data_IF_754796765083
#
_entry.id   IF_754796765083
#
_cell.length_a   1.000
_cell.length_b   1.000
_cell.length_c   1.000
_cell.angle_alpha   90.00
_cell.angle_beta   90.00
_cell.angle_gamma   90.00
#
_symmetry.space_group_name_H-M   'P 1'
#
loop_
_entity.id
_entity.type
_entity.pdbx_description
1 polymer ?
#
# COMPACT_ATOMS: atom_id res chain seq x y z
N UNK A 1 -42.10 50.90 5.37
CA UNK A 1 -41.08 50.04 6.70
C UNK A 1 -41.79 48.48 6.21
N UNK A 2 -42.23 48.07 7.21
CA UNK A 2 -42.67 46.78 7.12
C UNK A 2 -42.94 45.74 5.90
N UNK A 3 -43.42 46.33 4.71
CA UNK A 3 -43.67 45.83 3.57
C UNK A 3 -42.48 45.89 2.52
N UNK A 4 -41.37 47.06 2.76
CA UNK A 4 -40.36 46.85 2.06
C UNK A 4 -39.62 46.20 2.83
N UNK A 5 -39.42 45.70 3.97
CA UNK A 5 -38.68 44.49 4.67
C UNK A 5 -39.48 42.99 4.00
N UNK A 6 -40.55 43.34 4.07
CA UNK A 6 -40.85 41.67 3.51
C UNK A 6 -40.74 41.35 2.28
N UNK A 7 -40.60 42.37 1.46
CA UNK A 7 -40.11 42.15 -0.40
C UNK A 7 -38.73 41.98 -0.36
N UNK A 8 -37.94 42.66 0.39
CA UNK A 8 -36.45 42.71 0.59
C UNK A 8 -36.19 41.32 0.81
N UNK A 9 -36.82 40.55 2.06
CA UNK A 9 -36.65 39.23 2.93
C UNK A 9 -36.99 38.06 1.24
N UNK A 10 -38.11 38.52 0.70
CA UNK A 10 -38.76 37.54 -0.51
C UNK A 10 -37.68 37.34 -1.54
N UNK A 11 -36.72 38.55 -1.91
CA UNK A 11 -36.09 39.04 -2.75
C UNK A 11 -34.94 38.18 -2.01
N UNK A 12 -34.44 37.92 -1.34
CA UNK A 12 -33.21 37.76 -1.18
C UNK A 12 -33.13 35.81 -0.52
N UNK A 13 -34.65 35.59 -0.60
CA UNK A 13 -35.41 34.07 -0.51
C UNK A 13 -34.72 33.42 -1.65
N UNK A 14 -35.59 34.32 -2.78
CA UNK A 14 -35.51 33.82 -3.90
C UNK A 14 -33.97 33.44 -4.43
N UNK A 15 -33.25 34.65 -4.48
CA UNK A 15 -32.09 34.80 -4.79
C UNK A 15 -30.94 33.40 -4.40
N UNK A 16 -31.33 33.34 -3.05
CA UNK A 16 -30.46 31.99 -2.48
C UNK A 16 -31.00 30.80 -2.75
N UNK A 17 -32.38 30.31 -3.34
CA UNK A 17 -32.99 29.38 -4.05
C UNK A 17 -32.32 29.08 -5.23
N UNK A 18 -32.52 30.19 -5.96
CA UNK A 18 -31.82 30.16 -7.27
C UNK A 18 -30.17 29.76 -7.51
N UNK A 19 -29.70 30.67 -6.74
CA UNK A 19 -28.09 29.75 -6.31
C UNK A 19 -27.85 28.93 -6.07
N UNK A 20 -28.98 28.25 -5.09
CA UNK A 20 -29.02 26.56 -5.09
C UNK A 20 -29.45 25.71 -6.10
N UNK A 21 -30.31 26.40 -6.62
CA UNK A 21 -30.67 25.42 -8.20
C UNK A 21 -29.74 25.63 -9.20
N UNK A 22 -28.48 26.71 -9.13
CA UNK A 22 -27.46 27.14 -10.04
C UNK A 22 -26.40 26.16 -9.99
N UNK A 23 -26.27 25.91 -8.30
CA UNK A 23 -24.82 25.00 -8.18
C UNK A 23 -25.59 23.16 -8.31
N UNK A 24 -26.87 23.20 -8.28
CA UNK A 24 -27.38 21.58 -8.45
C UNK A 24 -27.06 21.28 -10.18
N UNK A 25 -27.11 22.77 -10.76
CA UNK A 25 -27.17 22.70 -12.56
C UNK A 25 -25.57 22.43 -12.66
N UNK A 26 -24.51 22.77 -11.72
CA UNK A 26 -23.43 22.26 -12.37
C UNK A 26 -23.09 20.94 -12.41
N UNK A 27 -23.46 20.03 -13.58
CA UNK A 27 -23.53 18.72 -14.23
C UNK A 27 -21.75 18.38 -14.32
N UNK A 28 -21.31 17.77 -12.99
CA UNK A 28 -19.94 17.74 -12.86
C UNK A 28 -19.54 17.82 -14.28
N UNK A 29 -18.96 18.52 -15.44
CA UNK A 29 -18.19 18.29 -16.23
C UNK A 29 -17.43 16.82 -16.13
N UNK A 30 -17.33 15.73 -16.41
CA UNK A 30 -16.37 15.14 -16.31
C UNK A 30 -15.16 15.23 -17.43
N UNK A 31 -14.37 15.86 -16.41
CA UNK A 31 -12.98 16.19 -16.84
C UNK A 31 -12.29 14.94 -16.86
N UNK A 32 -12.74 14.19 -17.58
CA UNK A 32 -11.98 13.29 -18.25
C UNK A 32 -12.77 12.76 -19.92
N UNK A 33 -12.14 13.62 -20.83
CA UNK A 33 -12.02 13.09 -22.20
C UNK A 33 -12.45 11.62 -22.89
N UNK A 34 -13.25 10.92 -23.26
CA UNK A 34 -13.40 9.79 -23.31
C UNK A 34 -12.57 9.13 -24.25
N UNK A 35 -11.31 10.28 -24.40
CA UNK A 35 -10.25 9.74 -25.26
C UNK A 35 -9.16 9.00 -24.21
N UNK A 36 -9.27 9.29 -23.17
CA UNK A 36 -8.14 9.47 -22.20
C UNK A 36 -8.61 7.43 -21.55
N UNK A 37 -9.42 7.12 -21.92
CA UNK A 37 -9.81 5.41 -21.45
C UNK A 37 -9.52 4.62 -23.27
N UNK A 38 -9.84 5.27 -24.32
CA UNK A 38 -9.28 4.97 -25.21
C UNK A 38 -7.97 4.14 -25.05
N UNK A 39 -7.03 5.48 -24.77
CA UNK A 39 -5.61 4.74 -25.02
C UNK A 39 -5.09 3.35 -23.95
N UNK A 40 -6.05 3.09 -22.99
CA UNK A 40 -5.68 2.40 -22.01
C UNK A 40 -6.48 0.92 -22.25
N UNK A 41 -7.34 0.81 -23.39
CA UNK A 41 -8.24 0.14 -23.87
C UNK A 41 -7.38 -0.74 -24.92
N UNK A 42 -6.55 0.29 -26.01
CA UNK A 42 -6.06 0.19 -27.36
C UNK A 42 -4.65 -0.26 -27.10
N UNK A 43 -4.31 -0.35 -25.88
CA UNK A 43 -2.59 -0.63 -24.86
C UNK A 43 -2.62 -2.39 -25.21
N UNK A 44 -3.84 -2.70 -24.77
CA UNK A 44 -4.05 -4.23 -24.53
C UNK A 44 -4.11 -4.83 -25.66
N UNK A 45 -3.96 -4.58 -26.69
CA UNK A 45 -3.96 -5.39 -28.35
C UNK A 45 -2.13 -5.50 -28.49
N UNK A 46 -1.26 -4.93 -28.36
CA UNK A 46 -0.10 -4.63 -28.82
C UNK A 46 1.63 -4.47 -28.15
N UNK A 47 1.03 -4.21 -27.01
CA UNK A 47 2.29 -3.93 -26.11
C UNK A 47 2.34 -4.87 -24.80
N UNK A 48 3.65 -5.47 -25.03
CA UNK A 48 4.66 -6.27 -24.32
C UNK A 48 3.92 -5.53 -22.87
N UNK A 49 3.28 -6.34 -22.03
CA UNK A 49 3.28 -5.60 -20.51
C UNK A 49 4.67 -5.04 -20.03
N UNK A 50 4.61 -4.07 -19.61
CA UNK A 50 5.89 -4.11 -18.86
C UNK A 50 5.78 -4.36 -17.35
N UNK A 51 6.72 -5.65 -17.49
CA UNK A 51 6.65 -6.22 -16.30
C UNK A 51 7.26 -5.94 -15.67
N UNK A 52 7.45 -5.51 -14.36
CA UNK A 52 8.38 -4.81 -13.55
C UNK A 52 8.46 -6.23 -12.41
N UNK A 53 9.77 -6.09 -12.44
CA UNK A 53 10.76 -7.59 -11.52
C UNK A 53 11.23 -6.99 -10.27
N UNK A 54 11.34 -6.56 -8.96
CA UNK A 54 11.58 -6.31 -7.91
C UNK A 54 12.23 -7.34 -7.20
N UNK A 55 13.49 -7.11 -6.57
CA UNK A 55 13.84 -7.88 -5.60
C UNK A 55 13.52 -7.70 -3.95
N UNK A 56 13.02 -8.35 -2.92
CA UNK A 56 13.32 -7.72 -2.31
C UNK A 56 13.21 -9.17 -0.92
N UNK A 57 13.32 -8.99 0.07
CA UNK A 57 13.38 -9.71 1.97
C UNK A 57 12.36 -9.21 2.63
N UNK A 58 10.93 -10.14 2.29
CA UNK A 58 9.37 -10.06 3.39
C UNK A 58 9.83 -10.61 4.72
N UNK A 59 10.02 -9.18 6.03
CA UNK A 59 10.43 -9.34 7.00
C UNK A 59 8.54 -9.65 7.91
N UNK A 60 8.64 -10.64 8.42
CA UNK A 60 7.01 -10.74 9.10
C UNK A 60 7.19 -10.26 10.44
N UNK A 61 6.52 -9.31 10.82
CA UNK A 61 5.89 -9.16 12.18
C UNK A 61 6.10 -9.94 13.46
N UNK A 62 5.31 -10.90 13.03
CA UNK A 62 5.01 -11.57 14.09
C UNK A 62 5.95 -12.47 14.33
N UNK A 63 6.49 -13.16 13.53
CA UNK A 63 7.77 -14.40 13.47
C UNK A 63 9.16 -13.49 14.05
N UNK A 64 9.10 -12.35 13.52
CA UNK A 64 10.27 -11.51 13.37
C UNK A 64 11.51 -12.12 12.73
N UNK A 65 11.48 -12.53 11.34
CA UNK A 65 12.12 -12.99 10.76
C UNK A 65 12.12 -12.94 8.94
N UNK A 66 12.51 -13.27 8.71
CA UNK A 66 12.22 -13.24 6.81
C UNK A 66 11.67 -14.50 6.14
N UNK A 67 10.66 -14.19 5.70
CA UNK A 67 9.90 -15.35 4.72
C UNK A 67 11.15 -15.94 4.08
N UNK A 68 11.48 -17.67 4.50
CA UNK A 68 12.28 -18.17 3.73
C UNK A 68 11.14 -19.55 2.46
N UNK A 69 11.89 -19.78 1.95
CA UNK A 69 11.27 -20.28 0.84
C UNK A 69 12.34 -21.40 0.18
N UNK A 70 12.46 -22.73 1.24
CA UNK A 70 13.49 -23.41 1.21
C UNK A 70 12.38 -24.99 0.40
N UNK A 71 13.19 -25.17 -0.58
CA UNK A 71 12.57 -26.31 -1.52
C UNK A 71 10.69 -26.54 -1.70
N UNK A 72 10.39 -27.19 -1.20
CA UNK A 72 8.70 -26.98 -1.38
C UNK A 72 7.75 -26.46 -0.04
N UNK A 73 9.20 -25.93 0.78
CA UNK A 73 8.43 -25.49 2.16
C UNK A 73 8.55 -24.09 2.50
N UNK A 74 7.62 -23.01 2.73
CA UNK A 74 7.38 -21.64 3.23
C UNK A 74 7.49 -21.84 4.15
N UNK A 75 8.48 -20.76 5.06
CA UNK A 75 8.19 -20.35 6.39
C UNK A 75 8.50 -18.88 6.88
N UNK A 76 8.20 -18.44 7.87
CA UNK A 76 9.10 -16.74 8.19
C UNK A 76 10.42 -17.62 9.42
N UNK A 77 11.33 -18.33 9.39
CA UNK A 77 12.36 -18.60 9.70
C UNK A 77 13.73 -17.84 9.22
N UNK A 78 13.64 -16.66 8.41
CA UNK A 78 14.57 -16.80 7.58
C UNK A 78 15.68 -15.94 8.12
N UNK A 79 16.79 -16.62 8.27
CA UNK A 79 17.77 -15.82 8.41
C UNK A 79 18.21 -14.28 7.18
N UNK A 80 18.89 -13.56 7.73
CA UNK A 80 19.21 -12.11 6.86
C UNK A 80 20.33 -12.99 6.10
N UNK A 81 21.03 -13.94 6.23
CA UNK A 81 21.93 -14.23 5.43
C UNK A 81 21.94 -15.29 4.28
N UNK A 82 20.28 -16.39 4.70
CA UNK A 82 19.87 -17.32 3.83
C UNK A 82 19.42 -16.72 2.65
N UNK A 83 19.97 -17.28 1.44
CA UNK A 83 20.29 -17.49 0.34
C UNK A 83 18.56 -17.43 -0.25
N UNK A 84 17.74 -18.57 0.73
CA UNK A 84 16.05 -18.37 0.49
C UNK A 84 15.30 -17.60 0.87
N UNK A 85 15.80 -16.31 1.11
CA UNK A 85 14.95 -15.25 1.68
C UNK A 85 15.13 -14.20 0.67
N UNK A 86 15.38 -13.91 -0.35
CA UNK A 86 15.48 -13.16 -1.78
C UNK A 86 14.27 -13.70 -2.00
N UNK A 87 13.23 -12.81 -2.11
CA UNK A 87 12.34 -12.57 -3.55
C UNK A 87 12.37 -12.24 -4.10
N UNK A 88 11.61 -12.34 -5.46
CA UNK A 88 11.67 -11.91 -6.58
C UNK A 88 10.06 -11.62 -6.45
N UNK A 89 9.82 -10.59 -6.57
CA UNK A 89 8.12 -9.95 -6.77
C UNK A 89 8.02 -9.35 -7.97
N UNK A 90 7.13 -10.26 -8.86
CA UNK A 90 6.98 -9.79 -10.29
C UNK A 90 5.32 -9.43 -10.84
N UNK A 91 5.09 -8.35 -11.78
CA UNK A 91 3.85 -8.13 -12.29
C UNK A 91 2.84 -9.58 -12.70
N UNK A 92 2.01 -9.37 -12.63
CA UNK A 92 1.06 -10.63 -12.74
C UNK A 92 -0.49 -10.04 -14.47
N UNK A 93 0.48 -9.25 -15.15
CA UNK A 93 -1.00 -8.29 -15.67
C UNK A 93 -1.48 -6.72 -15.36
N UNK A 94 -2.20 -6.55 -15.93
CA UNK A 94 -2.23 -4.95 -15.96
C UNK A 94 -2.78 -4.50 -14.40
N UNK A 95 -3.14 -5.33 -13.44
CA UNK A 95 -4.32 -4.35 -12.91
C UNK A 95 -3.85 -4.57 -11.12
N UNK A 96 -2.30 -4.36 -11.33
CA UNK A 96 -1.79 -4.32 -10.22
C UNK A 96 -1.49 -5.81 -9.52
N UNK A 97 -1.99 -7.18 -9.93
CA UNK A 97 -1.47 -8.28 -9.39
C UNK A 97 0.18 -8.38 -9.52
N UNK A 98 0.14 -9.20 -8.41
CA UNK A 98 1.92 -9.66 -8.49
C UNK A 98 1.76 -11.13 -8.38
N UNK A 99 2.97 -11.85 -8.54
CA UNK A 99 3.80 -13.11 -7.91
C UNK A 99 5.08 -12.88 -7.21
N UNK A 100 5.07 -13.84 -6.27
CA UNK A 100 6.04 -14.07 -5.40
C UNK A 100 6.61 -15.24 -5.89
N UNK A 101 8.19 -15.13 -6.19
CA UNK A 101 8.96 -16.21 -6.35
C UNK A 101 10.31 -15.96 -5.78
N UNK A 102 11.10 -17.44 -5.52
CA UNK A 102 11.68 -17.49 -5.02
C UNK A 102 13.17 -18.32 -6.38
N UNK A 103 13.97 -17.49 -7.03
CA UNK A 103 14.90 -17.50 -7.78
C UNK A 103 15.93 -19.26 -7.46
N UNK A 104 16.57 -19.05 -6.02
CA UNK A 104 16.74 -19.86 -5.74
C UNK A 104 16.41 -21.88 -6.03
N UNK A 105 14.94 -21.49 -5.39
CA UNK A 105 14.39 -22.77 -5.54
C UNK A 105 13.62 -22.99 -6.51
N UNK A 106 13.29 -22.05 -7.81
CA UNK A 106 12.71 -21.66 -8.91
C UNK A 106 11.20 -22.34 -8.52
N UNK A 107 10.84 -21.61 -7.78
CA UNK A 107 9.16 -21.56 -7.29
C UNK A 107 8.77 -20.46 -7.00
N UNK A 108 7.18 -20.47 -7.03
CA UNK A 108 6.17 -19.60 -7.11
C UNK A 108 5.59 -19.62 -5.28
N UNK A 109 5.03 -18.98 -5.03
CA UNK A 109 4.36 -18.70 -3.61
C UNK A 109 3.12 -18.83 -4.05
N UNK A 110 2.08 -19.65 -3.53
CA UNK A 110 0.53 -19.53 -3.79
C UNK A 110 0.11 -20.52 -2.85
N UNK A 111 -1.42 -19.82 -2.84
CA UNK A 111 -2.05 -20.50 -1.91
C UNK A 111 -2.60 -22.05 -2.37
N UNK A 112 -3.14 -22.87 -1.64
CA UNK A 112 -3.53 -24.56 -1.99
C UNK A 112 -5.22 -24.30 -1.93
N UNK A 113 -5.92 -24.70 -2.18
CA UNK A 113 -7.50 -24.77 -2.08
C UNK A 113 -7.81 -24.94 -0.67
N UNK A 114 -6.86 -25.49 0.22
CA UNK A 114 -7.31 -25.51 1.39
C UNK A 114 -7.19 -23.82 2.43
N UNK A 115 -6.42 -22.80 1.53
CA UNK A 115 -6.08 -21.53 1.44
C UNK A 115 -4.96 -21.85 2.64
N UNK A 116 -3.54 -22.98 2.66
CA UNK A 116 -2.18 -22.69 2.95
C UNK A 116 -1.48 -22.03 2.11
N UNK A 117 -0.41 -21.38 2.35
CA UNK A 117 0.36 -21.02 1.67
C UNK A 117 1.51 -22.30 1.30
N UNK A 118 2.19 -22.81 0.19
CA UNK A 118 3.03 -23.47 -0.49
C UNK A 118 3.84 -23.09 -1.65
N UNK A 119 4.70 -23.89 -1.78
CA UNK A 119 5.60 -23.25 -3.69
C UNK A 119 5.78 -24.29 -4.46
N UNK A 120 4.99 -23.88 -5.25
CA UNK A 120 4.67 -24.04 -6.62
C UNK A 120 5.54 -23.94 -7.78
N UNK A 121 5.95 -25.07 -8.66
CA UNK A 121 6.71 -24.68 -9.73
C UNK A 121 6.29 -24.00 -10.83
N UNK A 122 4.93 -23.91 -10.85
CA UNK A 122 3.84 -23.01 -12.09
C UNK A 122 3.07 -22.33 -11.48
N UNK A 123 3.42 -20.65 -11.99
CA UNK A 123 3.02 -19.67 -11.34
C UNK A 123 1.95 -19.08 -11.95
N UNK A 124 1.47 -19.11 -12.44
CA UNK A 124 0.25 -18.96 -14.14
C UNK A 124 -1.35 -18.66 -13.73
N UNK A 125 -1.30 -20.19 -12.18
CA UNK A 125 -2.63 -19.96 -11.33
C UNK A 125 -3.38 -18.79 -10.84
N UNK A 126 -3.91 -18.30 -10.66
CA UNK A 126 -4.75 -17.35 -9.61
C UNK A 126 -4.49 -17.10 -7.86
N UNK A 127 -4.14 -18.27 -7.68
CA UNK A 127 -3.50 -18.87 -6.67
C UNK A 127 -2.03 -18.95 -5.67
N UNK A 128 -1.46 -18.33 -7.29
CA UNK A 128 -0.28 -17.67 -7.14
C UNK A 128 -0.29 -16.32 -6.87
N UNK A 129 -1.60 -15.65 -7.45
CA UNK A 129 -1.06 -13.77 -7.25
C UNK A 129 -1.89 -13.63 -6.21
N UNK A 130 -1.60 -12.56 -5.88
CA UNK A 130 -1.63 -11.76 -4.65
C UNK A 130 -1.76 -9.97 -5.28
N UNK A 131 -2.61 -9.25 -4.37
CA UNK A 131 -3.09 -8.03 -4.76
C UNK A 131 -1.50 -7.39 -3.14
N UNK A 132 -1.06 -6.37 -3.53
CA UNK A 132 -0.24 -5.66 -2.27
C UNK A 132 -1.06 -4.73 -1.72
N UNK A 133 -1.59 -4.40 -0.37
CA UNK A 133 -1.88 -3.72 0.28
C UNK A 133 -1.16 -2.86 1.23
N UNK A 134 -1.10 -1.87 1.56
CA UNK A 134 -0.45 -0.89 2.80
C UNK A 134 -2.22 -1.11 3.74
N UNK A 135 -1.61 -1.66 5.24
CA UNK A 135 -2.70 -0.96 6.11
C UNK A 135 -2.45 0.23 6.74
N UNK A 136 -3.37 0.18 7.71
CA UNK A 136 -3.58 1.90 8.28
C UNK A 136 -2.43 1.95 9.29
N UNK A 137 -1.90 0.98 9.75
CA UNK A 137 -0.56 1.37 10.23
C UNK A 137 0.48 0.87 9.65
N UNK A 138 0.58 1.12 8.22
CA UNK A 138 2.02 1.56 7.56
C UNK A 138 2.59 0.04 7.16
N UNK A 139 1.81 -0.91 7.13
CA UNK A 139 2.27 -2.53 6.81
C UNK A 139 1.61 -3.22 5.91
N UNK A 140 3.10 -3.71 5.24
CA UNK A 140 2.44 -4.14 3.89
C UNK A 140 1.63 -5.67 4.06
N UNK A 141 0.38 -5.97 3.42
CA UNK A 141 -0.10 -7.60 3.13
C UNK A 141 -0.23 -7.86 2.11
N UNK A 142 -0.41 -8.95 1.64
CA UNK A 142 -0.31 -9.81 0.53
C UNK A 142 -1.82 -10.82 0.62
N UNK A 143 -2.96 -10.41 -0.52
CA UNK A 143 -4.00 -10.93 -0.22
C UNK A 143 -4.04 -11.67 -1.22
N UNK A 144 -4.69 -12.75 -1.31
CA UNK A 144 -4.91 -13.92 -2.58
C UNK A 144 -6.02 -13.31 -3.82
N UNK A 145 -5.86 -13.42 -4.92
CA UNK A 145 -6.42 -12.54 -5.99
C UNK A 145 -7.44 -14.00 -6.31
N UNK A 146 -6.76 -15.26 -5.86
CA UNK A 146 -7.84 -16.53 -6.00
C UNK A 146 -8.99 -16.41 -4.63
N UNK A 147 -8.83 -15.72 -3.82
CA UNK A 147 -9.71 -15.39 -2.35
C UNK A 147 -9.37 -13.80 -1.82
N UNK A 148 -10.32 -13.07 -1.92
CA UNK A 148 -9.83 -11.91 -1.50
C UNK A 148 -10.46 -12.04 0.58
N UNK A 149 -10.76 -13.17 0.70
CA UNK A 149 -10.77 -13.06 2.30
C UNK A 149 -9.75 -13.90 2.55
N UNK A 150 -8.39 -13.89 2.08
CA UNK A 150 -7.73 -15.03 2.17
C UNK A 150 -6.13 -13.82 2.44
N UNK A 151 -5.75 -13.95 3.23
CA UNK A 151 -3.99 -13.17 3.66
C UNK A 151 -2.88 -13.86 3.85
N UNK A 152 -1.82 -13.79 3.33
CA UNK A 152 -0.44 -14.17 2.96
C UNK A 152 -0.24 -13.91 4.72
N UNK A 153 0.14 -15.25 5.40
CA UNK A 153 0.80 -15.08 7.49
C UNK A 153 1.31 -15.94 7.78
N UNK A 154 1.85 -15.81 9.22
CA UNK A 154 2.62 -16.74 9.63
C UNK A 154 2.28 -16.39 10.54
N UNK A 155 2.22 -17.83 12.10
CA UNK A 155 2.67 -17.60 13.56
C UNK A 155 3.68 -17.04 13.92
N UNK A 156 3.92 -17.03 14.85
CA UNK A 156 5.25 -16.73 16.16
C UNK A 156 5.95 -17.34 15.55
N UNK A 157 5.72 -18.89 15.25
CA UNK A 157 7.05 -19.73 15.48
C UNK A 157 7.46 -20.05 13.54
N UNK A 158 6.98 -19.15 12.85
CA UNK A 158 6.99 -18.53 11.72
C UNK A 158 6.60 -19.66 10.82
N UNK A 159 5.60 -20.63 11.46
CA UNK A 159 4.55 -21.33 10.34
C UNK A 159 3.49 -20.70 9.80
N UNK A 160 3.69 -21.42 8.34
CA UNK A 160 2.30 -20.36 7.57
C UNK A 160 0.52 -20.74 8.31
N UNK A 161 0.36 -19.98 7.97
CA UNK A 161 -1.23 -19.66 8.64
C UNK A 161 -2.20 -19.58 7.59
N UNK A 162 -3.34 -20.50 7.84
CA UNK A 162 -4.53 -20.66 6.65
C UNK A 162 -4.87 -19.22 6.81
N UNK A 163 -4.79 -19.15 4.96
CA UNK A 163 -5.63 -17.26 4.66
C UNK A 163 -6.69 -16.48 5.39
N UNK A 164 -7.90 -17.11 5.78
CA UNK A 164 -8.80 -16.73 6.19
C UNK A 164 -8.95 -16.95 8.25
N UNK A 165 -7.57 -17.35 8.77
CA UNK A 165 -7.36 -17.66 10.05
C UNK A 165 -7.71 -16.24 10.75
N UNK A 166 -7.11 -15.25 10.15
CA UNK A 166 -7.43 -13.72 11.01
C UNK A 166 -8.61 -13.28 11.08
N UNK A 167 -9.49 -13.99 10.12
CA UNK A 167 -11.72 -13.69 10.66
C UNK A 167 -11.91 -14.46 11.99
N UNK A 168 -11.17 -15.25 12.62
CA UNK A 168 -11.47 -16.21 13.59
C UNK A 168 -10.96 -15.38 14.88
N UNK A 169 -9.68 -14.92 14.57
CA UNK A 169 -8.65 -14.11 15.79
C UNK A 169 -8.41 -12.88 15.70
N UNK A 170 -9.39 -11.93 16.36
CA UNK A 170 -8.69 -10.75 16.11
C UNK A 170 -7.67 -10.07 17.16
N UNK A 171 -7.18 -10.59 17.89
CA UNK A 171 -6.00 -10.10 18.80
C UNK A 171 -5.00 -9.49 18.01
N UNK A 172 -4.80 -7.63 18.30
CA UNK A 172 -3.67 -7.10 17.80
C UNK A 172 -2.00 -8.13 17.40
N UNK A 173 -1.92 -8.99 18.63
CA UNK A 173 -0.34 -10.01 18.31
C UNK A 173 -0.82 -10.95 17.02
N UNK A 174 -2.09 -11.19 16.96
CA UNK A 174 -2.67 -12.53 15.77
C UNK A 174 -2.67 -11.77 14.43
N UNK A 175 -3.20 -10.62 14.25
CA UNK A 175 -3.00 -9.75 13.48
C UNK A 175 -1.63 -9.61 12.63
N UNK A 176 -0.81 -9.56 13.61
CA UNK A 176 0.71 -9.29 12.82
C UNK A 176 1.35 -10.33 12.15
N UNK A 177 0.86 -11.62 12.27
CA UNK A 177 1.24 -12.75 11.71
C UNK A 177 0.69 -12.56 10.11
N UNK A 178 0.17 -11.48 9.88
CA UNK A 178 -0.46 -11.11 8.21
C UNK A 178 0.72 -9.83 7.70
N UNK A 179 0.97 -9.03 8.56
CA UNK A 179 2.02 -7.95 8.48
C UNK A 179 3.14 -8.34 7.57
N UNK A 180 3.84 -7.83 7.57
CA UNK A 180 5.38 -7.94 6.37
C UNK A 180 6.00 -6.36 6.18
N UNK A 181 7.04 -6.42 6.24
CA UNK A 181 7.92 -5.01 6.15
C UNK A 181 8.91 -5.66 4.72
N UNK A 182 9.04 -4.64 3.46
CA UNK A 182 9.34 -5.13 2.61
C UNK A 182 11.21 -4.24 2.52
N UNK A 183 12.28 -5.20 2.52
CA UNK A 183 13.44 -5.09 2.98
C UNK A 183 14.29 -5.08 1.43
N UNK A 184 14.81 -3.83 0.94
CA UNK A 184 15.08 -3.86 -0.09
C UNK A 184 16.84 -4.21 0.00
N UNK A 185 17.35 -4.98 -1.29
CA UNK A 185 18.70 -5.41 -1.31
C UNK A 185 20.22 -4.11 -2.34
N UNK A 186 20.63 -3.02 -1.61
CA UNK A 186 21.44 -2.13 -2.12
C UNK A 186 21.33 -0.23 -2.45
N UNK A 187 20.42 -0.33 -1.63
CA UNK A 187 21.25 1.28 -1.86
C UNK A 187 22.48 1.23 -1.05
N UNK A 188 23.89 1.04 -1.82
CA UNK A 188 25.08 1.12 -0.97
C UNK A 188 25.22 2.70 -1.45
N UNK A 189 24.66 3.10 0.05
CA UNK A 189 24.73 4.74 -0.20
C UNK A 189 24.22 5.36 0.97
N UNK A 190 24.01 4.64 2.86
CA UNK A 190 23.99 5.02 3.50
C UNK A 190 23.48 4.13 4.61
N UNK A 191 24.75 3.44 4.82
CA UNK A 191 25.10 2.46 6.13
C UNK A 191 25.48 3.60 7.20
N UNK A 192 24.73 4.23 7.49
CA UNK A 192 24.97 5.24 8.82
C UNK A 192 24.32 6.03 9.13
N UNK A 193 22.87 5.78 8.91
CA UNK A 193 22.03 5.94 10.34
C UNK A 193 20.54 5.12 10.42
N UNK A 194 21.75 4.19 11.68
CA UNK A 194 21.07 3.66 12.55
C UNK A 194 20.07 2.75 12.43
N UNK A 195 20.82 0.94 12.89
CA UNK A 195 19.40 0.07 13.12
C UNK A 195 18.49 0.55 14.35
N UNK A 196 17.11 0.49 13.55
CA UNK A 196 16.06 1.29 14.37
C UNK A 196 15.80 0.21 15.59
N UNK A 197 15.86 0.03 16.51
CA UNK A 197 15.58 -0.73 17.72
C UNK A 197 14.27 -0.55 17.28
N UNK A 198 13.46 -1.59 16.45
CA UNK A 198 12.20 -1.39 16.93
C UNK A 198 11.43 -2.54 17.77
N UNK A 199 11.50 -1.73 18.97
CA UNK A 199 11.04 -2.12 19.95
C UNK A 199 9.29 -1.48 19.96
N UNK A 200 8.43 -1.85 20.63
CA UNK A 200 6.97 -1.05 20.31
C UNK A 200 6.70 0.35 20.40
N UNK A 201 6.45 0.47 19.03
CA UNK A 201 5.45 1.83 19.31
C UNK A 201 5.04 2.30 20.39
N UNK A 202 5.33 3.02 21.44
CA UNK A 202 4.27 4.06 22.16
C UNK A 202 3.36 4.74 21.41
N UNK A 203 2.14 4.91 21.68
CA UNK A 203 1.06 5.92 20.65
C UNK A 203 1.89 7.11 20.77
N UNK A 204 1.71 7.89 19.83
CA UNK A 204 2.24 9.03 20.24
C UNK A 204 0.77 9.50 19.68
N UNK A 205 0.27 10.48 20.67
CA UNK A 205 -0.81 11.28 20.60
C UNK A 205 -0.32 12.43 19.69
N UNK A 206 -1.23 12.63 18.69
CA UNK A 206 -1.18 13.33 17.54
C UNK A 206 -1.69 15.03 18.57
N UNK A 207 -0.74 15.93 18.58
CA UNK A 207 -0.49 16.52 19.14
C UNK A 207 -1.06 17.68 17.93
N UNK A 208 -2.15 18.73 17.75
CA UNK A 208 -2.54 19.56 16.68
C UNK A 208 -1.56 20.33 16.50
N UNK A 209 -0.99 20.35 15.28
CA UNK A 209 0.18 21.68 14.08
C UNK A 209 -1.16 22.28 13.35
N UNK A 210 -0.85 23.91 14.11
CA UNK A 210 -1.77 24.57 13.03
C UNK A 210 -0.81 25.34 12.04
N UNK A 211 -1.95 25.00 10.78
CA UNK A 211 -0.70 25.53 9.86
C UNK A 211 -0.62 26.99 9.40
N UNK A 212 0.46 27.26 9.66
CA UNK A 212 1.06 28.64 9.18
C UNK A 212 1.52 28.70 7.63
N UNK A 213 0.29 29.95 6.83
CA UNK A 213 0.67 30.05 5.58
C UNK A 213 2.15 30.52 5.47
N UNK A 214 2.79 29.79 4.38
CA UNK A 214 3.81 30.73 3.55
C UNK A 214 3.58 31.45 2.37
N UNK A 215 4.12 32.73 2.75
CA UNK A 215 4.19 33.41 1.43
C UNK A 215 5.08 33.47 0.45
N UNK A 216 4.84 33.48 -0.72
CA UNK A 216 6.29 32.81 -1.74
C UNK A 216 6.75 34.37 -2.19
N UNK A 217 7.70 34.80 -2.06
CA UNK A 217 8.06 35.99 -2.38
C UNK A 217 8.97 35.47 -4.00
N UNK A 218 8.44 36.00 -5.02
CA UNK A 218 9.04 35.77 -6.67
C UNK A 218 9.94 37.45 -6.84
N UNK A 219 11.37 36.94 -6.23
CA UNK A 219 12.52 37.48 -6.63
C UNK A 219 13.50 36.88 -7.72
N UNK A 220 13.82 37.35 -8.92
CA UNK A 220 14.52 37.19 -9.71
C UNK A 220 15.96 36.69 -9.20
N UNK A 221 16.18 35.69 -8.36
CA UNK A 221 17.34 34.97 -9.12
C UNK A 221 17.64 33.79 -7.91
N UNK A 222 18.30 32.51 -8.57
CA UNK A 222 17.71 31.34 -7.51
C UNK A 222 17.57 31.29 -5.93
N UNK A 223 16.59 30.18 -5.48
CA UNK A 223 16.44 30.03 -4.62
C UNK A 223 17.77 29.25 -3.78
N UNK A 224 18.37 29.33 -2.62
CA UNK A 224 19.00 28.94 -2.21
C UNK A 224 18.16 28.88 -0.53
N UNK A 225 17.72 27.59 -0.16
CA UNK A 225 17.07 26.98 0.67
C UNK A 225 18.52 27.08 1.68
N UNK A 226 17.75 28.00 3.09
CA UNK A 226 19.08 27.63 4.44
C UNK A 226 18.10 27.73 5.30
N UNK A 227 17.70 26.68 5.83
CA UNK A 227 16.69 26.29 7.05
C UNK A 227 18.04 26.45 8.16
N UNK A 228 17.25 27.21 9.43
CA UNK A 228 17.75 27.69 10.68
C UNK A 228 17.33 26.85 11.52
N UNK A 229 16.98 25.21 12.02
CA UNK A 229 16.13 25.22 13.26
C UNK A 229 16.86 25.82 14.83
N UNK A 230 16.33 26.67 15.16
CA UNK A 230 16.56 26.84 17.03
C UNK A 230 15.35 26.40 17.60
N UNK A 231 15.81 25.68 18.61
CA UNK A 231 14.38 25.08 19.73
C UNK A 231 14.10 26.18 20.56
N UNK A 232 12.67 25.78 20.85
CA UNK A 232 11.76 26.67 21.64
C UNK A 232 12.05 26.85 23.16
N UNK A 233 12.04 27.67 23.99
CA UNK A 233 12.22 27.90 25.05
C UNK A 233 11.21 27.08 25.76
#
# INVERSE_FOLDING_TARGET
MHVIYYLLLLLLQTAVLLQLLLINSVESSPLSDPASWTHVNQERAHDQPYMFQRKYRLFNERSKHFVEMMHKRIRATGKPTSKYVELVVESAGFDSRLRIYCDVTKRYLCFNSRGRPIARQHGENEKCKFYERITPDGHTEFQSVFNDTWLLGFNKKGKPLKGNAHRKRRSRDFRLGYHFIKILDGESGLTDFGHPKYGPHRRYNAKRFDVVSASVDIGRDSPVITSFAQPAR
#
